data_IF_589025239466
#
_entry.id   IF_589025239466
#
_cell.length_a   1.000
_cell.length_b   1.000
_cell.length_c   1.000
_cell.angle_alpha   90.00
_cell.angle_beta   90.00
_cell.angle_gamma   90.00
#
_symmetry.space_group_name_H-M   'P 1'
#
loop_
_entity.id
_entity.type
_entity.pdbx_description
1 polymer ?
#
# COMPACT_ATOMS: atom_id res chain seq x y z
N UNK A 1 46.47 -24.76 93.72
CA UNK A 1 47.47 -24.71 92.89
C UNK A 1 45.99 -24.21 91.30
N UNK A 2 46.17 -22.84 91.18
CA UNK A 2 44.21 -23.08 90.45
C UNK A 2 44.81 -22.43 89.26
N UNK A 3 45.17 -23.66 88.19
CA UNK A 3 45.10 -23.18 87.06
C UNK A 3 44.01 -22.42 86.32
N UNK A 4 44.30 -20.80 85.68
CA UNK A 4 42.73 -20.30 85.38
C UNK A 4 43.56 -20.30 83.46
N UNK A 5 42.32 -20.65 83.03
CA UNK A 5 42.22 -21.31 81.47
C UNK A 5 41.54 -19.76 80.55
N UNK A 6 42.91 -19.26 80.07
CA UNK A 6 42.01 -18.00 79.47
C UNK A 6 41.34 -18.22 78.11
N UNK A 7 40.73 -18.03 78.19
CA UNK A 7 39.29 -18.11 76.69
C UNK A 7 39.86 -16.71 76.28
N UNK A 8 40.08 -16.85 74.70
CA UNK A 8 40.56 -16.14 73.63
C UNK A 8 39.13 -16.05 72.57
N UNK A 9 38.37 -15.43 72.74
CA UNK A 9 37.12 -14.91 72.19
C UNK A 9 37.90 -14.39 70.45
N UNK A 10 38.08 -15.17 69.65
CA UNK A 10 38.17 -14.40 68.41
C UNK A 10 36.75 -14.38 67.58
N UNK A 11 36.39 -12.79 67.32
CA UNK A 11 35.48 -11.98 66.83
C UNK A 11 35.88 -12.19 65.43
N UNK A 12 35.07 -13.22 65.00
CA UNK A 12 35.20 -12.70 63.03
C UNK A 12 34.32 -12.34 63.13
N UNK A 13 35.13 -10.99 62.07
CA UNK A 13 34.13 -9.85 61.43
C UNK A 13 33.73 -10.56 59.94
N UNK A 14 32.66 -11.42 59.79
CA UNK A 14 32.32 -11.79 58.49
C UNK A 14 32.33 -10.28 58.08
N UNK A 15 32.42 -9.77 56.53
CA UNK A 15 32.60 -8.81 55.62
C UNK A 15 31.01 -8.67 55.42
N UNK A 16 30.09 -6.92 56.33
CA UNK A 16 29.20 -7.06 55.77
C UNK A 16 29.12 -6.85 54.22
N UNK A 17 28.76 -7.61 53.32
CA UNK A 17 28.45 -7.64 51.63
C UNK A 17 27.42 -6.53 51.99
N UNK A 18 27.91 -5.28 51.59
CA UNK A 18 26.64 -3.90 51.79
C UNK A 18 25.09 -4.65 50.39
N UNK A 19 24.20 -4.65 51.27
CA UNK A 19 22.91 -4.80 50.28
C UNK A 19 22.93 -3.62 49.52
N UNK A 20 23.16 -3.87 48.22
CA UNK A 20 22.86 -2.26 47.39
C UNK A 20 21.67 -2.30 47.42
N UNK A 21 21.22 -0.73 47.34
CA UNK A 21 19.98 0.04 47.56
C UNK A 21 19.35 0.15 46.40
N UNK A 22 17.72 -0.53 46.45
CA UNK A 22 16.71 -0.70 45.40
C UNK A 22 17.19 0.38 44.77
N UNK A 23 17.47 2.14 44.74
CA UNK A 23 17.21 2.80 44.37
C UNK A 23 19.24 2.82 43.13
N UNK A 24 19.74 2.25 43.69
CA UNK A 24 21.33 1.77 43.27
C UNK A 24 20.91 0.76 42.08
N UNK A 25 19.86 -0.38 42.06
CA UNK A 25 19.90 -1.23 41.30
C UNK A 25 18.64 -1.11 40.11
N UNK A 26 17.97 0.03 41.01
CA UNK A 26 17.07 0.96 40.05
C UNK A 26 17.76 1.19 38.83
N UNK A 27 18.76 2.43 39.12
CA UNK A 27 19.80 3.27 38.23
C UNK A 27 20.56 2.17 37.34
N UNK A 28 20.73 1.15 37.98
CA UNK A 28 21.69 -0.08 36.62
C UNK A 28 21.06 -0.22 35.65
N UNK A 29 19.33 -0.97 36.28
CA UNK A 29 18.46 -1.51 35.07
C UNK A 29 18.03 -0.37 33.97
N UNK A 30 18.00 0.74 34.48
CA UNK A 30 17.87 1.96 33.73
C UNK A 30 19.22 1.87 32.43
N UNK A 31 20.15 1.94 33.03
CA UNK A 31 21.75 2.10 32.11
C UNK A 31 21.56 1.02 31.38
N UNK A 32 20.90 -0.39 31.71
CA UNK A 32 21.02 -1.46 31.04
C UNK A 32 20.42 -1.35 30.07
N UNK A 33 18.60 -0.58 29.99
CA UNK A 33 17.83 -0.13 29.35
C UNK A 33 17.96 0.28 28.15
N UNK A 34 18.82 1.23 28.50
CA UNK A 34 19.29 2.45 27.42
C UNK A 34 20.55 1.99 26.66
N UNK A 35 21.73 1.23 27.07
CA UNK A 35 22.53 0.36 26.17
C UNK A 35 21.79 -0.51 25.51
N UNK A 36 20.86 -0.95 25.80
CA UNK A 36 19.74 -2.46 24.99
C UNK A 36 18.81 -1.47 23.72
N UNK A 37 18.57 -0.16 23.94
CA UNK A 37 18.12 0.46 23.31
C UNK A 37 18.85 1.26 21.87
N UNK A 38 20.56 1.56 22.58
CA UNK A 38 21.32 2.10 21.41
C UNK A 38 21.69 0.73 20.54
N UNK A 39 21.94 -0.61 21.66
CA UNK A 39 22.17 -1.72 21.00
C UNK A 39 21.11 -1.73 19.62
N UNK A 40 20.53 -1.97 19.81
CA UNK A 40 18.78 -2.29 18.94
C UNK A 40 18.56 -1.54 18.18
N UNK A 41 19.14 0.05 18.01
CA UNK A 41 18.56 0.60 16.88
C UNK A 41 19.78 0.74 16.15
N UNK A 42 21.02 0.16 16.18
CA UNK A 42 22.72 -0.02 15.63
C UNK A 42 21.85 -0.94 15.03
N UNK A 43 21.64 -2.25 15.59
CA UNK A 43 21.06 -2.93 14.93
C UNK A 43 19.66 -3.21 13.62
N UNK A 44 19.02 -2.74 14.21
CA UNK A 44 18.39 -1.84 12.83
C UNK A 44 18.28 -0.96 11.91
N UNK A 45 19.72 0.12 12.11
CA UNK A 45 20.25 0.54 10.75
C UNK A 45 21.19 -0.56 9.91
N UNK A 46 21.93 -1.56 10.53
CA UNK A 46 22.63 -2.34 10.22
C UNK A 46 21.96 -3.65 8.94
N UNK A 47 20.37 -3.61 9.78
CA UNK A 47 19.54 -5.00 9.14
C UNK A 47 19.19 -4.48 7.58
N UNK A 48 18.79 -2.74 7.98
CA UNK A 48 18.02 -2.01 6.72
C UNK A 48 19.37 -1.44 5.62
N UNK A 49 20.40 -1.57 6.07
CA UNK A 49 21.23 -1.51 4.86
C UNK A 49 21.72 -3.05 4.40
N UNK A 50 21.77 -3.39 4.87
CA UNK A 50 21.92 -5.30 4.23
C UNK A 50 21.09 -5.91 3.88
N UNK A 51 19.33 -5.57 4.25
CA UNK A 51 18.43 -5.46 3.13
C UNK A 51 18.44 -4.32 1.90
N UNK A 52 19.00 -3.39 1.79
CA UNK A 52 18.98 -2.72 0.89
C UNK A 52 20.11 -3.27 -0.35
N UNK A 53 21.47 -3.38 0.08
CA UNK A 53 21.81 -4.26 -0.65
C UNK A 53 21.57 -5.55 -1.20
N UNK A 54 21.31 -6.19 -0.51
CA UNK A 54 20.03 -7.42 -1.20
C UNK A 54 19.29 -7.40 -2.29
N UNK A 55 18.28 -5.93 -2.09
CA UNK A 55 17.58 -6.01 -3.16
C UNK A 55 17.86 -4.91 -4.17
N UNK A 56 18.89 -4.18 -3.92
CA UNK A 56 20.01 -3.63 -5.40
C UNK A 56 20.75 -4.82 -5.93
N UNK A 57 20.86 -5.92 -5.28
CA UNK A 57 21.82 -7.20 -5.98
C UNK A 57 20.55 -7.95 -6.83
N UNK A 58 19.36 -8.25 -5.98
CA UNK A 58 17.97 -8.83 -6.56
C UNK A 58 17.66 -7.54 -7.79
N UNK A 59 17.39 -6.87 -8.06
CA UNK A 59 17.57 -5.69 -9.08
C UNK A 59 18.27 -6.18 -9.91
N UNK A 60 19.54 -6.37 -9.92
CA UNK A 60 20.37 -6.20 -11.15
C UNK A 60 20.02 -7.75 -11.79
N UNK A 61 19.50 -8.56 -10.96
CA UNK A 61 19.87 -9.65 -11.51
C UNK A 61 18.84 -10.21 -12.13
N UNK A 62 17.58 -9.79 -11.80
CA UNK A 62 16.24 -10.67 -11.50
C UNK A 62 15.29 -9.56 -11.91
N UNK A 63 15.48 -8.36 -11.83
CA UNK A 63 13.70 -7.94 -12.06
C UNK A 63 13.82 -7.19 -12.81
N UNK A 64 15.33 -5.79 -13.46
CA UNK A 64 15.71 -5.47 -14.60
C UNK A 64 14.80 -5.70 -16.23
N UNK A 65 14.15 -4.77 -16.23
CA UNK A 65 13.72 -5.12 -18.36
C UNK A 65 14.95 -5.60 -18.87
N UNK A 66 14.73 -5.93 -19.80
CA UNK A 66 16.03 -5.49 -20.90
C UNK A 66 16.68 -4.44 -21.46
N UNK A 67 17.34 -3.84 -21.43
CA UNK A 67 18.34 -2.49 -21.25
C UNK A 67 18.94 -1.96 -22.91
N UNK A 68 18.05 -1.23 -23.44
CA UNK A 68 18.22 -0.81 -25.15
C UNK A 68 19.55 -0.45 -25.09
N UNK A 69 19.81 -0.31 -26.15
CA UNK A 69 21.34 0.63 -27.19
C UNK A 69 21.39 1.93 -26.71
N UNK A 70 21.83 2.17 -25.84
CA UNK A 70 21.90 3.83 -25.70
C UNK A 70 21.24 4.11 -24.28
N UNK A 71 20.43 3.20 -23.63
CA UNK A 71 19.65 3.07 -22.25
C UNK A 71 20.84 3.53 -20.99
N UNK A 72 20.35 4.54 -19.87
CA UNK A 72 21.58 4.32 -18.48
C UNK A 72 20.35 4.03 -17.36
N UNK A 73 20.57 3.20 -16.86
CA UNK A 73 19.63 2.24 -16.16
C UNK A 73 20.59 3.30 -14.38
N UNK A 74 19.68 4.08 -14.12
CA UNK A 74 19.74 4.79 -12.87
C UNK A 74 19.18 3.90 -11.45
N UNK A 75 19.97 3.41 -10.33
CA UNK A 75 20.10 2.63 -9.30
C UNK A 75 19.68 3.54 -8.26
N UNK A 76 18.91 3.47 -7.23
CA UNK A 76 18.87 4.18 -5.99
C UNK A 76 18.41 2.83 -5.06
N UNK A 77 18.00 3.43 -3.68
CA UNK A 77 18.47 2.19 -3.10
C UNK A 77 17.69 1.17 -2.88
N UNK A 78 15.95 1.30 -3.31
CA UNK A 78 15.22 0.34 -3.69
C UNK A 78 14.81 0.14 -4.97
N UNK A 79 15.04 1.12 -5.54
CA UNK A 79 14.18 0.83 -7.23
C UNK A 79 15.44 1.26 -7.81
N UNK A 80 15.11 0.61 -9.03
CA UNK A 80 15.79 0.91 -10.48
C UNK A 80 15.06 1.59 -11.59
N UNK A 81 15.63 2.98 -12.58
CA UNK A 81 14.25 3.17 -13.88
C UNK A 81 15.42 3.59 -14.82
N UNK A 82 14.59 3.48 -15.98
CA UNK A 82 15.55 4.29 -17.24
C UNK A 82 14.88 5.50 -17.12
N UNK A 83 15.37 6.78 -17.43
CA UNK A 83 14.51 8.20 -17.92
C UNK A 83 14.57 8.42 -19.38
N UNK A 84 13.07 8.98 -19.74
CA UNK A 84 13.37 9.48 -20.92
C UNK A 84 13.05 11.13 -20.90
N UNK A 85 14.63 11.55 -21.33
CA UNK A 85 14.40 12.96 -21.85
C UNK A 85 13.59 13.74 -22.55
N UNK A 86 13.23 12.89 -23.78
CA UNK A 86 11.89 13.23 -24.66
C UNK A 86 10.61 13.89 -24.10
N UNK A 87 10.50 12.90 -22.83
CA UNK A 87 8.97 12.45 -22.12
C UNK A 87 9.36 13.19 -20.88
N UNK A 88 10.37 13.36 -20.01
CA UNK A 88 10.64 14.44 -19.23
C UNK A 88 9.93 13.25 -17.83
N UNK A 89 9.93 11.60 -18.07
CA UNK A 89 9.76 10.64 -17.01
C UNK A 89 10.82 9.39 -17.19
N UNK A 90 10.02 8.71 -16.42
CA UNK A 90 10.82 6.98 -16.38
C UNK A 90 9.76 6.11 -17.39
N UNK A 91 10.72 5.72 -18.46
CA UNK A 91 10.33 4.79 -19.09
C UNK A 91 9.68 3.35 -18.39
N UNK A 92 10.02 3.47 -17.28
CA UNK A 92 10.02 2.42 -16.32
C UNK A 92 10.43 2.26 -14.88
N UNK A 93 9.85 1.82 -13.88
CA UNK A 93 10.59 1.84 -12.80
C UNK A 93 10.66 0.55 -12.13
N UNK A 94 11.12 -0.26 -11.90
CA UNK A 94 11.25 -1.67 -11.23
C UNK A 94 11.95 -1.63 -9.69
N UNK A 95 11.00 -2.27 -8.56
CA UNK A 95 11.55 -2.51 -7.61
C UNK A 95 10.97 -3.82 -6.93
N UNK A 96 11.20 -4.37 -5.71
CA UNK A 96 11.13 -5.29 -4.94
C UNK A 96 9.72 -5.13 -3.81
N UNK A 97 8.57 -5.38 -3.96
CA UNK A 97 7.27 -5.52 -2.87
C UNK A 97 8.12 -6.42 -1.77
N UNK A 98 8.64 -6.01 -0.88
CA UNK A 98 9.00 -7.42 0.37
C UNK A 98 7.76 -7.30 1.38
N UNK A 99 7.99 -8.68 1.86
CA UNK A 99 7.06 -8.94 3.34
C UNK A 99 7.34 -7.57 4.63
N UNK A 100 8.49 -6.92 4.53
CA UNK A 100 8.71 -5.51 5.31
C UNK A 100 7.43 -4.79 5.19
N UNK A 101 6.74 -4.42 4.28
CA UNK A 101 5.78 -3.60 3.60
C UNK A 101 4.72 -3.79 4.82
N UNK A 102 4.11 -5.13 5.79
CA UNK A 102 3.12 -4.74 6.74
C UNK A 102 3.39 -4.49 7.66
N UNK A 103 4.64 -4.21 7.91
CA UNK A 103 5.47 -3.87 9.39
C UNK A 103 5.89 -2.47 9.28
N UNK A 104 6.27 -1.64 7.78
CA UNK A 104 6.67 -1.05 7.62
C UNK A 104 6.15 0.35 8.55
N UNK A 105 6.58 1.03 9.72
CA UNK A 105 6.34 2.29 10.33
C UNK A 105 6.47 3.65 10.06
N UNK A 106 7.38 3.99 9.18
CA UNK A 106 7.79 5.19 8.85
C UNK A 106 6.22 6.16 7.76
N UNK A 107 6.39 6.61 8.52
CA UNK A 107 5.74 7.78 7.84
C UNK A 107 5.62 8.87 6.55
N UNK A 108 4.63 8.53 5.75
CA UNK A 108 4.89 9.59 4.57
C UNK A 108 5.90 11.22 4.58
N UNK A 109 6.79 10.96 3.95
CA UNK A 109 8.14 12.14 4.45
C UNK A 109 7.47 13.42 3.46
N UNK A 110 7.06 13.09 2.08
CA UNK A 110 6.50 14.36 1.63
C UNK A 110 7.78 14.79 0.90
N UNK A 111 9.03 14.80 0.91
CA UNK A 111 10.36 15.01 0.55
C UNK A 111 10.75 15.20 -1.06
N UNK A 112 9.17 15.32 -1.86
CA UNK A 112 9.41 15.93 -3.55
C UNK A 112 10.66 16.87 -3.80
N UNK A 113 11.62 16.20 -4.90
CA UNK A 113 13.16 16.53 -5.39
C UNK A 113 13.71 16.15 -6.70
N UNK A 114 14.09 17.10 -7.08
CA UNK A 114 14.89 16.78 -8.19
C UNK A 114 15.58 15.22 -8.11
N UNK A 115 15.68 14.99 -9.19
CA UNK A 115 16.82 13.75 -8.98
C UNK A 115 18.44 13.89 -9.19
N UNK A 116 18.96 13.87 -8.08
CA UNK A 116 20.25 14.05 -9.19
C UNK A 116 20.98 13.38 -9.52
N UNK A 117 20.94 11.88 -9.86
CA UNK A 117 21.39 10.93 -10.77
C UNK A 117 20.72 11.11 -12.48
N UNK A 118 19.90 12.03 -12.34
CA UNK A 118 19.76 12.47 -13.67
C UNK A 118 20.48 13.79 -14.51
N UNK A 119 21.66 13.18 -15.17
CA UNK A 119 22.24 14.09 -15.46
C UNK A 119 21.77 15.51 -16.30
N UNK A 120 20.83 15.64 -16.89
CA UNK A 120 20.07 16.43 -17.31
C UNK A 120 19.34 17.39 -16.64
N UNK A 121 18.94 16.86 -15.31
CA UNK A 121 17.67 17.50 -14.46
C UNK A 121 16.80 16.08 -15.04
N UNK A 122 15.49 16.40 -13.82
CA UNK A 122 14.80 15.66 -13.59
C UNK A 122 13.73 16.66 -13.84
N UNK A 123 12.16 16.32 -14.01
CA UNK A 123 10.97 17.28 -13.47
C UNK A 123 10.98 18.01 -12.27
N UNK A 124 10.42 19.17 -11.70
CA UNK A 124 10.26 19.58 -10.84
C UNK A 124 8.79 19.87 -10.06
N UNK A 125 8.85 20.45 -8.90
CA UNK A 125 7.16 21.28 -8.48
C UNK A 125 6.39 21.77 -9.33
N UNK A 126 7.66 22.72 -10.15
CA UNK A 126 6.58 23.39 -11.30
C UNK A 126 6.32 23.11 -12.87
N UNK A 127 6.70 21.57 -12.52
CA UNK A 127 6.54 20.75 -14.00
C UNK A 127 4.81 20.08 -13.44
N UNK A 128 4.20 20.41 -11.83
CA UNK A 128 3.05 19.95 -11.79
C UNK A 128 1.95 20.69 -11.42
N UNK A 129 2.68 22.30 -10.95
CA UNK A 129 1.36 23.36 -10.12
C UNK A 129 2.57 24.35 -9.94
N UNK A 130 2.09 25.68 -10.12
CA UNK A 130 2.96 27.04 -9.66
C UNK A 130 2.56 27.33 -8.41
N UNK A 131 3.26 27.68 -8.13
CA UNK A 131 3.17 28.64 -5.92
C UNK A 131 3.03 29.69 -6.16
N UNK A 132 2.20 30.77 -5.24
CA UNK A 132 2.28 32.20 -5.08
C UNK A 132 2.41 32.18 -3.66
N UNK A 133 3.25 33.24 -3.07
CA UNK A 133 3.26 33.09 -1.78
C UNK A 133 2.73 34.26 -1.41
N UNK A 134 1.39 34.62 -0.83
CA UNK A 134 0.28 35.56 -0.24
C UNK A 134 1.05 36.54 0.97
N UNK A 135 0.37 37.17 0.66
CA UNK A 135 0.64 38.33 1.70
C UNK A 135 0.95 38.23 3.17
N UNK A 136 0.08 36.95 3.63
CA UNK A 136 -0.03 36.52 4.87
C UNK A 136 0.30 35.56 5.14
N UNK A 137 1.84 35.29 4.14
CA UNK A 137 2.61 33.65 4.54
C UNK A 137 2.21 32.80 3.96
N UNK A 138 0.91 32.38 3.29
CA UNK A 138 0.59 31.46 3.19
C UNK A 138 0.59 30.90 1.68
N UNK A 139 0.56 29.76 1.11
CA UNK A 139 0.86 29.63 -0.71
C UNK A 139 -0.73 29.29 -1.12
N UNK A 140 -0.84 29.82 -2.15
CA UNK A 140 -1.69 29.42 -3.48
C UNK A 140 -0.96 28.68 -4.20
N UNK A 141 -1.87 27.74 -4.63
CA UNK A 141 -1.49 26.88 -5.77
C UNK A 141 -2.45 26.50 -6.77
N UNK A 142 -1.80 26.45 -7.90
CA UNK A 142 -2.26 26.73 -9.33
C UNK A 142 -1.37 25.20 -10.35
N UNK A 143 -2.48 24.31 -9.88
CA UNK A 143 -2.40 23.06 -10.29
C UNK A 143 -2.71 23.21 -11.42
N UNK A 144 -1.90 21.76 -12.41
CA UNK A 144 -1.99 22.04 -13.75
C UNK A 144 -3.10 20.64 -14.14
N UNK A 145 -3.53 20.45 -12.92
CA UNK A 145 -4.69 19.24 -13.40
C UNK A 145 -4.10 17.34 -13.21
N UNK A 146 -2.91 17.20 -12.79
CA UNK A 146 -2.54 16.23 -12.69
C UNK A 146 -1.66 16.06 -11.63
N UNK A 147 -1.81 14.87 -10.54
CA UNK A 147 -0.67 14.77 -9.39
C UNK A 147 0.63 14.27 -9.76
N UNK A 148 1.38 14.32 -8.71
CA UNK A 148 2.89 13.37 -9.06
C UNK A 148 2.93 12.39 -8.74
N UNK A 149 2.16 11.64 -9.42
CA UNK A 149 1.95 10.02 -9.74
C UNK A 149 3.18 9.12 -9.58
N UNK A 150 3.28 8.49 -8.08
CA UNK A 150 4.36 7.27 -8.33
C UNK A 150 4.42 6.20 -9.16
N UNK A 151 5.34 5.68 -9.43
CA UNK A 151 5.54 4.71 -10.58
C UNK A 151 5.96 3.69 -9.25
N UNK A 152 7.25 3.58 -8.72
CA UNK A 152 6.83 2.68 -7.17
C UNK A 152 6.67 3.57 -6.08
N UNK A 153 5.48 2.76 -5.58
CA UNK A 153 4.94 3.86 -4.62
C UNK A 153 5.02 4.03 -3.07
N UNK A 154 5.53 5.16 -2.64
CA UNK A 154 5.93 5.28 -1.67
C UNK A 154 5.53 4.21 -0.04
N UNK A 155 4.26 3.64 -0.25
CA UNK A 155 3.74 2.83 0.75
C UNK A 155 4.75 1.81 0.74
N UNK A 156 5.28 0.83 -0.04
CA UNK A 156 5.89 -0.15 -0.68
C UNK A 156 7.49 -0.18 -0.06
N UNK A 157 7.84 1.30 1.12
CA UNK A 157 8.96 1.28 1.04
C UNK A 157 9.05 1.98 2.51
N UNK A 158 7.96 1.97 3.42
CA UNK A 158 7.68 2.35 4.87
C UNK A 158 8.59 1.19 5.57
N UNK A 159 9.58 0.45 5.51
CA UNK A 159 10.59 -0.44 6.54
C UNK A 159 11.63 0.07 6.15
N UNK A 160 11.95 1.13 4.91
CA UNK A 160 13.51 1.99 5.37
C UNK A 160 13.47 3.73 5.07
N UNK A 161 13.71 4.02 5.63
CA UNK A 161 13.90 5.81 5.47
C UNK A 161 14.69 6.23 4.37
N UNK A 162 15.58 5.58 4.15
CA UNK A 162 16.28 5.68 2.34
C UNK A 162 15.43 5.74 1.45
N UNK A 163 14.62 4.36 1.45
CA UNK A 163 13.95 3.74 0.52
C UNK A 163 13.00 4.84 -0.05
N UNK A 164 12.26 5.14 1.57
CA UNK A 164 11.04 5.77 1.57
C UNK A 164 11.08 7.21 1.05
N UNK A 165 11.83 7.98 1.57
CA UNK A 165 12.94 9.34 1.04
C UNK A 165 13.16 9.32 -0.88
N UNK A 166 13.88 8.64 -1.16
CA UNK A 166 13.98 8.47 -2.53
C UNK A 166 12.99 7.84 -3.57
N UNK A 167 11.57 7.16 -3.07
CA UNK A 167 10.50 7.26 -3.82
C UNK A 167 10.13 8.72 -4.49
N UNK A 168 10.06 9.75 -3.55
CA UNK A 168 9.76 10.85 -3.89
C UNK A 168 10.66 11.84 -4.73
N UNK A 169 11.75 10.93 -5.29
CA UNK A 169 12.28 11.47 -6.93
C UNK A 169 11.17 11.95 -7.65
N UNK A 170 11.72 13.39 -8.53
CA UNK A 170 10.87 13.61 -9.56
C UNK A 170 11.28 12.20 -10.71
N UNK A 171 12.10 12.27 -10.73
CA UNK A 171 12.49 10.82 -11.94
C UNK A 171 11.54 9.31 -11.47
N UNK A 172 10.95 9.65 -10.47
CA UNK A 172 9.86 8.58 -10.29
C UNK A 172 8.15 9.13 -10.03
N UNK A 173 8.24 10.16 -10.52
CA UNK A 173 6.80 10.93 -10.99
C UNK A 173 6.39 10.44 -12.60
N UNK A 174 5.41 10.74 -12.40
CA UNK A 174 4.42 10.78 -14.00
C UNK A 174 3.36 11.29 -13.66
N UNK A 175 2.46 12.55 -14.36
CA UNK A 175 1.49 13.41 -14.66
C UNK A 175 0.14 12.12 -14.53
N UNK A 176 -0.33 11.74 -13.61
CA UNK A 176 -1.47 10.89 -13.49
C UNK A 176 -2.74 11.66 -13.11
N UNK A 177 -3.78 11.65 -13.53
CA UNK A 177 -4.65 12.08 -13.27
C UNK A 177 -5.19 11.95 -11.50
N UNK A 178 -6.19 12.66 -10.49
CA UNK A 178 -5.78 12.37 -9.48
C UNK A 178 -7.22 11.46 -9.10
N UNK A 179 -8.06 11.20 -10.57
CA UNK A 179 -9.22 9.90 -10.04
C UNK A 179 -8.40 8.75 -10.29
N UNK A 180 -7.74 8.52 -11.29
CA UNK A 180 -6.66 7.64 -11.58
C UNK A 180 -5.78 7.16 -10.09
N UNK A 181 -4.97 7.77 -10.06
CA UNK A 181 -3.69 8.30 -9.17
C UNK A 181 -4.37 7.53 -7.67
N UNK A 182 -5.41 8.54 -7.26
CA UNK A 182 -6.04 8.30 -5.58
C UNK A 182 -6.69 7.06 -5.76
N UNK A 183 -7.50 6.59 -6.20
CA UNK A 183 -8.73 5.86 -6.39
C UNK A 183 -8.35 4.41 -7.23
N UNK A 184 -8.29 4.54 -8.70
CA UNK A 184 -8.19 3.53 -9.53
C UNK A 184 -6.73 2.51 -9.26
N UNK A 185 -5.59 3.48 -9.27
CA UNK A 185 -4.09 3.21 -9.38
C UNK A 185 -4.21 2.73 -7.58
N UNK A 186 -3.99 3.29 -7.11
CA UNK A 186 -3.89 2.87 -5.09
C UNK A 186 -4.87 1.51 -5.07
N UNK A 187 -5.89 1.22 -5.93
CA UNK A 187 -6.62 0.20 -5.11
C UNK A 187 -5.59 -1.45 -5.86
N UNK A 188 -4.95 -0.52 -7.13
CA UNK A 188 -4.62 -2.44 -7.36
C UNK A 188 -3.14 -2.01 -6.84
N UNK A 189 -2.23 -0.98 -6.09
CA UNK A 189 -1.39 -1.34 -5.45
C UNK A 189 -1.83 -1.79 -4.22
N UNK A 190 -2.37 -1.84 -3.64
CA UNK A 190 -2.82 -1.96 -2.20
C UNK A 190 -3.25 -3.86 -2.54
N UNK A 191 -3.81 -4.27 -4.09
CA UNK A 191 -3.73 -5.64 -3.73
C UNK A 191 -2.52 -6.28 -3.99
N UNK A 192 -1.66 -5.90 -4.18
CA UNK A 192 -0.34 -6.15 -4.58
C UNK A 192 0.69 -6.09 -2.71
N UNK A 193 0.26 -5.32 -2.35
CA UNK A 193 0.69 -4.94 -0.64
C UNK A 193 -0.41 -6.33 -0.32
N UNK A 194 -1.32 -6.45 -0.38
CA UNK A 194 -2.06 -7.43 0.66
C UNK A 194 -1.89 -8.64 0.16
N UNK A 195 -1.27 -9.04 -1.02
CA UNK A 195 -1.20 -10.30 -1.67
C UNK A 195 0.28 -10.77 -0.94
N UNK A 196 1.23 -9.55 -0.69
CA UNK A 196 2.80 -10.41 -0.38
C UNK A 196 2.49 -10.07 1.56
N UNK A 197 1.90 -9.32 1.73
CA UNK A 197 1.49 -9.34 3.45
C UNK A 197 0.85 -10.87 3.80
N UNK A 198 -0.23 -11.54 2.84
CA UNK A 198 -0.87 -12.84 3.42
C UNK A 198 -0.05 -13.75 2.82
N UNK A 199 0.58 -14.07 1.71
CA UNK A 199 1.29 -15.15 0.89
C UNK A 199 2.90 -15.05 1.85
N UNK A 200 3.57 -13.37 2.07
CA UNK A 200 4.93 -13.62 2.48
C UNK A 200 5.60 -13.90 1.77
N UNK A 201 5.80 -13.36 0.47
CA UNK A 201 6.56 -13.92 -0.55
C UNK A 201 7.40 -12.65 -0.86
N UNK A 202 8.08 -12.08 -1.85
CA UNK A 202 8.35 -11.14 -2.64
C UNK A 202 7.93 -10.90 -3.96
N UNK A 203 7.60 -9.71 -4.67
CA UNK A 203 6.95 -9.54 -5.70
C UNK A 203 8.07 -8.43 -6.72
N UNK A 204 8.38 -8.91 -7.63
CA UNK A 204 9.28 -8.37 -8.79
C UNK A 204 8.41 -7.53 -9.59
N UNK A 205 8.56 -6.12 -9.38
CA UNK A 205 7.09 -5.43 -9.78
C UNK A 205 7.91 -4.48 -10.91
N UNK A 206 7.60 -3.67 -12.17
CA UNK A 206 8.31 -3.11 -12.80
C UNK A 206 6.62 -2.19 -13.53
N UNK A 207 7.18 -1.14 -13.30
CA UNK A 207 5.67 0.09 -13.93
C UNK A 207 6.26 1.19 -14.59
N UNK A 208 5.58 1.60 -15.42
CA UNK A 208 5.92 2.88 -16.06
C UNK A 208 4.71 3.07 -16.57
N UNK A 209 4.37 4.12 -17.65
CA UNK A 209 3.76 4.84 -18.40
C UNK A 209 3.54 4.30 -19.85
N UNK A 210 2.38 4.39 -20.76
CA UNK A 210 2.72 3.64 -21.95
C UNK A 210 3.17 5.16 -22.85
N UNK A 211 4.42 4.84 -23.37
CA UNK A 211 5.01 6.54 -23.97
C UNK A 211 5.20 6.03 -25.72
N UNK A 212 3.95 7.36 -26.37
CA UNK A 212 4.27 6.87 -28.18
C UNK A 212 4.60 8.43 -28.44
N UNK A 213 5.04 8.14 -29.63
CA UNK A 213 4.74 9.78 -30.44
C UNK A 213 3.66 10.27 -30.34
N UNK A 214 3.44 12.02 -30.57
CA UNK A 214 2.34 12.26 -30.51
C UNK A 214 1.16 12.58 -29.20
N UNK A 215 1.61 11.67 -28.09
CA UNK A 215 1.27 12.21 -26.75
C UNK A 215 1.00 13.62 -26.37
N UNK A 216 -0.16 14.30 -25.77
CA UNK A 216 -0.08 15.30 -25.35
C UNK A 216 1.01 15.47 -24.22
N UNK A 217 1.28 16.99 -24.22
CA UNK A 217 2.34 17.77 -22.86
C UNK A 217 1.47 18.31 -21.64
N UNK A 218 2.01 18.32 -20.73
CA UNK A 218 1.73 19.62 -19.71
C UNK A 218 2.16 20.80 -20.29
N UNK A 219 1.62 21.70 -20.91
CA UNK A 219 1.55 22.53 -21.86
C UNK A 219 2.30 23.67 -21.03
N UNK A 220 1.29 23.93 -19.73
CA UNK A 220 2.36 25.27 -18.78
C UNK A 220 3.52 24.80 -17.35
N UNK A 221 3.78 23.17 -17.74
CA UNK A 221 5.02 22.68 -17.03
C UNK A 221 6.64 23.42 -17.70
N UNK A 222 7.38 23.27 -17.01
CA UNK A 222 8.55 24.49 -17.74
C UNK A 222 9.32 23.10 -18.23
N UNK A 223 9.00 22.02 -17.98
CA UNK A 223 9.73 20.69 -18.62
C UNK A 223 8.99 19.97 -19.47
N UNK A 224 7.54 20.47 -19.61
CA UNK A 224 6.40 19.53 -20.35
C UNK A 224 6.01 18.69 -20.43
N UNK A 225 6.31 17.58 -19.60
CA UNK A 225 6.20 16.43 -19.42
C UNK A 225 5.10 15.59 -20.30
N UNK A 226 5.41 14.33 -20.99
CA UNK A 226 4.49 14.05 -21.69
C UNK A 226 3.51 13.46 -20.66
N UNK A 227 2.12 13.26 -21.79
CA UNK A 227 0.50 13.40 -20.29
C UNK A 227 0.75 11.66 -20.97
N UNK A 228 0.72 10.44 -20.64
CA UNK A 228 0.53 9.40 -20.43
C UNK A 228 -1.09 9.42 -20.65
N UNK A 229 -1.52 8.33 -21.56
CA UNK A 229 -2.74 7.95 -21.89
C UNK A 229 -3.13 6.37 -20.82
N UNK A 230 -2.63 5.58 -21.06
CA UNK A 230 -2.27 4.61 -20.38
C UNK A 230 -0.96 4.22 -19.25
N UNK A 231 -0.82 3.63 -18.11
CA UNK A 231 -0.26 3.19 -17.58
C UNK A 231 0.05 1.51 -17.62
N UNK A 232 1.09 0.73 -17.26
CA UNK A 232 1.20 -0.75 -17.25
C UNK A 232 2.36 -0.92 -15.84
N UNK A 233 1.88 -2.06 -15.39
CA UNK A 233 2.45 -2.43 -13.69
C UNK A 233 2.43 -4.13 -14.61
N UNK A 234 3.62 -4.26 -14.22
CA UNK A 234 4.15 -5.72 -14.79
C UNK A 234 4.32 -6.48 -13.30
N UNK A 235 3.97 -7.52 -12.60
CA UNK A 235 4.83 -8.34 -11.46
C UNK A 235 4.62 -9.87 -11.68
N UNK A 236 5.61 -10.29 -11.00
CA UNK A 236 5.94 -11.41 -10.82
C UNK A 236 6.18 -11.97 -9.41
N UNK A 237 5.48 -13.26 -9.06
CA UNK A 237 5.78 -13.81 -7.87
C UNK A 237 7.15 -14.96 -8.94
N UNK A 238 8.41 -14.95 -8.32
CA UNK A 238 9.02 -16.00 -8.81
C UNK A 238 9.15 -17.22 -7.93
N UNK A 239 8.37 -17.37 -6.78
CA UNK A 239 8.51 -18.17 -5.70
C UNK A 239 6.94 -19.04 -6.06
N UNK A 240 6.44 -18.39 -6.51
CA UNK A 240 5.20 -19.39 -6.66
C UNK A 240 4.48 -19.46 -8.06
N UNK A 241 5.39 -18.65 -9.11
CA UNK A 241 5.61 -18.94 -10.73
C UNK A 241 4.42 -18.18 -11.12
N UNK A 242 4.40 -17.09 -10.98
CA UNK A 242 3.00 -16.17 -11.10
C UNK A 242 3.56 -15.18 -11.72
N UNK A 243 2.83 -14.76 -13.08
CA UNK A 243 2.89 -13.38 -13.64
C UNK A 243 1.48 -12.89 -13.69
N UNK A 244 1.40 -11.72 -13.84
CA UNK A 244 0.54 -10.81 -14.31
C UNK A 244 0.58 -9.21 -14.75
N UNK A 245 -0.17 -8.75 -15.68
CA UNK A 245 -0.12 -7.44 -15.97
C UNK A 245 -1.29 -7.11 -15.95
N UNK A 246 -1.18 -5.58 -15.70
CA UNK A 246 -2.40 -4.67 -16.10
C UNK A 246 -2.37 -3.30 -16.97
N UNK A 247 -3.17 -2.73 -17.89
CA UNK A 247 -2.61 -2.08 -18.48
C UNK A 247 -3.94 -0.91 -18.04
N UNK A 248 -3.98 -0.14 -17.72
CA UNK A 248 -4.71 0.71 -17.14
C UNK A 248 -5.03 2.74 -17.48
N UNK A 249 -5.87 3.04 -18.04
CA UNK A 249 -6.17 4.21 -18.49
C UNK A 249 -5.66 5.18 -17.45
N UNK A 250 -5.31 6.35 -17.87
CA UNK A 250 -4.99 7.44 -16.60
C UNK A 250 -6.26 8.50 -16.37
N UNK A 251 -7.46 7.70 -16.19
CA UNK A 251 -8.49 8.57 -15.88
C UNK A 251 -9.35 7.06 -14.55
N UNK A 252 -10.72 8.04 -14.25
CA UNK A 252 -10.79 7.09 -13.37
C UNK A 252 -11.46 5.87 -13.85
N UNK A 253 -11.05 4.38 -13.77
CA UNK A 253 -11.32 3.19 -14.37
C UNK A 253 -12.94 2.84 -13.79
N UNK A 254 -13.61 2.78 -14.83
CA UNK A 254 -14.95 1.78 -14.40
C UNK A 254 -15.12 0.13 -13.83
N UNK A 255 -15.65 -0.24 -12.99
CA UNK A 255 -15.42 -1.60 -12.46
C UNK A 255 -14.18 -1.78 -11.96
N UNK A 256 -14.31 -3.57 -11.55
CA UNK A 256 -13.26 -4.12 -10.86
C UNK A 256 -12.07 -3.93 -11.48
N UNK A 257 -10.93 -3.82 -10.29
CA UNK A 257 -9.49 -3.96 -11.07
C UNK A 257 -9.19 -5.15 -12.14
N UNK A 258 -9.54 -6.04 -11.71
CA UNK A 258 -9.33 -7.74 -12.76
C UNK A 258 -9.80 -7.35 -14.04
N UNK A 259 -10.88 -6.88 -14.37
CA UNK A 259 -11.21 -6.05 -15.85
C UNK A 259 -9.90 -5.41 -16.51
N UNK A 260 -9.17 -5.20 -16.30
CA UNK A 260 -7.51 -4.33 -16.41
C UNK A 260 -6.10 -5.27 -16.46
N UNK A 261 -6.40 -6.49 -15.80
CA UNK A 261 -5.44 -7.42 -16.44
C UNK A 261 -5.24 -8.19 -17.61
N UNK A 262 -4.07 -8.09 -18.14
CA UNK A 262 -3.83 -8.62 -19.08
C UNK A 262 -2.10 -9.53 -19.20
N UNK A 263 -1.72 -9.93 -19.84
CA UNK A 263 -0.78 -10.95 -19.65
C UNK A 263 0.32 -9.98 -20.07
N UNK A 264 1.79 -10.30 -19.21
CA UNK A 264 2.88 -9.93 -19.72
C UNK A 264 3.49 -9.66 -21.27
N UNK A 265 3.57 -10.47 -21.71
CA UNK A 265 3.45 -10.57 -23.04
C UNK A 265 2.89 -9.62 -24.48
N UNK A 266 1.36 -9.19 -23.35
CA UNK A 266 0.51 -8.07 -24.20
C UNK A 266 1.05 -6.72 -24.10
N UNK A 267 1.68 -6.63 -22.87
CA UNK A 267 2.39 -5.46 -22.36
C UNK A 267 3.90 -5.16 -23.10
N UNK A 268 4.46 -6.20 -23.06
CA UNK A 268 5.67 -6.54 -24.13
C UNK A 268 5.14 -5.58 -25.84
N UNK A 269 4.74 -6.67 -26.25
CA UNK A 269 3.94 -6.30 -27.06
C UNK A 269 4.05 -4.83 -27.66
N UNK A 270 3.21 -4.25 -26.71
CA UNK A 270 2.87 -2.28 -26.51
C UNK A 270 3.69 -1.79 -26.40
N UNK A 271 4.66 -1.89 -25.51
CA UNK A 271 5.81 -1.04 -25.04
C UNK A 271 6.92 -1.75 -25.89
N UNK A 272 7.04 -2.65 -26.35
CA UNK A 272 8.99 -2.96 -26.78
C UNK A 272 9.56 -3.41 -25.59
N UNK A 273 9.09 -3.25 -24.30
CA UNK A 273 10.31 -3.76 -23.44
C UNK A 273 9.97 -5.59 -23.45
N UNK A 274 11.11 -6.00 -23.26
CA UNK A 274 11.14 -7.49 -22.86
C UNK A 274 11.85 -7.14 -21.27
N UNK A 275 10.54 -8.41 -20.24
CA UNK A 275 10.45 -7.92 -19.09
C UNK A 275 11.44 -8.95 -18.74
N UNK A 276 11.96 -9.55 -17.21
CA UNK A 276 12.24 -10.45 -16.64
C UNK A 276 13.39 -11.60 -17.34
N UNK A 277 14.05 -10.80 -18.43
CA UNK A 277 14.82 -11.72 -18.53
C UNK A 277 15.92 -12.97 -18.54
N UNK A 278 15.96 -12.53 -16.76
CA UNK A 278 16.92 -13.26 -16.26
C UNK A 278 16.24 -14.45 -15.85
N UNK A 279 14.97 -14.67 -16.35
CA UNK A 279 14.07 -15.91 -15.82
C UNK A 279 14.69 -16.98 -16.97
N UNK A 280 14.21 -18.56 -17.13
CA UNK A 280 14.76 -19.20 -17.97
C UNK A 280 13.49 -19.39 -18.92
N UNK A 281 13.90 -19.45 -20.32
CA UNK A 281 12.59 -19.65 -20.98
C UNK A 281 11.77 -20.34 -20.64
N UNK A 282 11.37 -21.16 -20.60
CA UNK A 282 10.38 -22.35 -19.72
C UNK A 282 9.49 -20.87 -18.53
N UNK A 283 9.89 -20.81 -17.63
CA UNK A 283 9.58 -19.87 -17.05
C UNK A 283 8.80 -18.98 -17.40
N UNK A 284 9.95 -17.53 -18.52
CA UNK A 284 9.39 -16.92 -18.47
C UNK A 284 7.63 -17.27 -19.74
N UNK A 285 8.17 -17.74 -20.66
CA UNK A 285 7.36 -18.30 -21.32
C UNK A 285 5.31 -18.54 -20.33
N UNK A 286 6.14 -19.19 -19.30
CA UNK A 286 4.98 -19.75 -18.57
C UNK A 286 4.26 -18.52 -17.58
N UNK A 287 5.48 -17.66 -16.99
CA UNK A 287 4.84 -16.91 -16.18
C UNK A 287 4.15 -15.88 -17.34
N UNK A 288 4.48 -15.21 -18.56
CA UNK A 288 4.08 -14.04 -18.70
C UNK A 288 2.35 -14.31 -19.66
N UNK A 289 2.55 -15.57 -20.02
CA UNK A 289 0.95 -15.91 -20.35
C UNK A 289 0.10 -15.60 -19.83
N UNK A 290 0.36 -15.60 -18.55
CA UNK A 290 -0.39 -15.76 -17.37
C UNK A 290 -1.47 -14.07 -17.33
N UNK A 291 -2.65 -14.80 -16.95
CA UNK A 291 -3.75 -13.01 -17.16
C UNK A 291 -4.71 -13.32 -16.13
N UNK A 292 -4.85 -14.39 -15.47
CA UNK A 292 -5.52 -14.76 -14.25
C UNK A 292 -5.34 -13.95 -12.50
N UNK A 293 -6.24 -12.93 -12.45
CA UNK A 293 -6.22 -12.16 -11.29
C UNK A 293 -6.51 -13.01 -10.09
N UNK A 294 -7.09 -14.15 -9.75
CA UNK A 294 -7.77 -14.73 -8.91
C UNK A 294 -6.73 -15.27 -7.90
N UNK A 295 -5.46 -15.82 -8.49
CA UNK A 295 -4.07 -16.49 -7.65
C UNK A 295 -3.77 -15.08 -6.88
N UNK A 296 -4.08 -13.41 -7.28
CA UNK A 296 -3.25 -12.43 -6.43
C UNK A 296 -4.61 -12.25 -5.07
N UNK A 297 -5.51 -12.28 -5.17
CA UNK A 297 -6.71 -11.86 -4.72
C UNK A 297 -6.67 -12.29 -3.31
N UNK A 298 -7.37 -11.86 -2.21
CA UNK A 298 -6.83 -11.97 -0.97
C UNK A 298 -8.14 -13.42 -0.40
N UNK A 299 -8.19 -14.45 0.28
CA UNK A 299 -9.08 -15.77 0.30
C UNK A 299 -10.25 -14.53 0.34
N UNK A 300 -11.01 -13.34 0.96
CA UNK A 300 -11.29 -12.40 1.36
C UNK A 300 -11.96 -11.69 0.48
N UNK A 301 -11.39 -11.29 -0.54
CA UNK A 301 -12.11 -11.08 -2.21
C UNK A 301 -12.66 -12.51 -2.79
N UNK A 302 -11.86 -13.71 -3.01
CA UNK A 302 -12.64 -14.75 -3.17
C UNK A 302 -13.77 -15.04 -2.76
N UNK A 303 -14.29 -14.60 -1.97
CA UNK A 303 -16.09 -14.88 -0.57
C UNK A 303 -16.99 -13.10 -1.99
N UNK A 304 -16.15 -13.25 -2.59
CA UNK A 304 -17.12 -12.21 -3.04
C UNK A 304 -18.19 -12.50 -4.11
N UNK A 305 -19.82 -12.31 -3.64
CA UNK A 305 -20.79 -12.66 -4.66
C UNK A 305 -21.47 -11.88 -5.42
N UNK A 306 -22.51 -12.81 -6.13
CA UNK A 306 -23.35 -11.50 -7.13
C UNK A 306 -24.04 -10.52 -5.81
N UNK A 307 -24.57 -9.36 -6.31
CA UNK A 307 -25.59 -9.11 -5.42
C UNK A 307 -26.85 -9.81 -5.60
N UNK A 308 -27.48 -9.06 -4.47
CA UNK A 308 -28.96 -10.17 -4.75
C UNK A 308 -30.09 -9.08 -5.84
N UNK A 309 -30.61 -10.44 -6.40
CA UNK A 309 -31.32 -9.86 -7.38
C UNK A 309 -32.56 -8.89 -6.74
N UNK A 310 -32.71 -7.74 -7.48
CA UNK A 310 -33.69 -6.81 -6.88
C UNK A 310 -35.47 -7.20 -6.72
N UNK A 311 -35.51 -8.16 -7.58
CA UNK A 311 -37.24 -8.86 -7.86
C UNK A 311 -37.19 -9.79 -6.94
N UNK A 312 -36.27 -10.34 -6.04
CA UNK A 312 -36.17 -10.91 -4.62
C UNK A 312 -36.34 -10.23 -3.62
N UNK A 313 -36.16 -8.85 -3.19
CA UNK A 313 -36.55 -8.10 -2.30
C UNK A 313 -37.36 -7.38 -2.15
N UNK A 314 -38.02 -7.69 -0.43
CA UNK A 314 -39.00 -6.28 -0.50
C UNK A 314 -39.21 -5.64 -0.76
N UNK A 315 -40.10 -4.85 -0.78
CA UNK A 315 -40.89 -3.26 -1.08
C UNK A 315 -39.62 -2.46 -0.74
N UNK A 316 -39.01 -1.60 -1.22
CA UNK A 316 -38.50 -0.21 0.03
C UNK A 316 -36.89 -1.14 0.06
N UNK A 317 -36.69 -2.03 -0.03
CA UNK A 317 -35.20 -2.93 -0.09
C UNK A 317 -34.48 -2.85 -1.58
N UNK A 318 -33.48 -2.84 -1.36
CA UNK A 318 -32.53 -2.44 -2.51
C UNK A 318 -31.05 -2.86 -2.56
N UNK A 319 -30.63 -3.64 -3.47
CA UNK A 319 -29.14 -4.56 -3.07
C UNK A 319 -28.42 -3.41 -3.11
N UNK A 320 -26.81 -3.94 -3.18
CA UNK A 320 -25.26 -3.04 -3.09
C UNK A 320 -25.47 -2.25 -3.85
N UNK A 321 -25.57 -2.62 -5.49
CA UNK A 321 -25.49 -2.00 -6.63
C UNK A 321 -27.04 -0.84 -6.40
N UNK A 322 -28.07 -1.09 -6.35
CA UNK A 322 -28.66 0.16 -6.21
C UNK A 322 -28.67 1.28 -4.92
N UNK A 323 -28.08 0.95 -4.39
CA UNK A 323 -27.60 1.65 -2.88
C UNK A 323 -27.24 2.94 -3.28
N UNK A 324 -26.29 2.64 -4.72
CA UNK A 324 -25.38 3.86 -5.41
C UNK A 324 -25.95 5.45 -5.96
N UNK A 325 -27.46 5.07 -6.18
CA UNK A 325 -28.83 5.82 -6.82
C UNK A 325 -28.78 6.58 -5.76
N UNK A 326 -28.80 6.04 -4.45
CA UNK A 326 -29.27 6.83 -2.66
C UNK A 326 -28.29 7.65 -2.81
N UNK A 327 -27.17 7.85 -2.88
CA UNK A 327 -26.18 8.08 -2.64
C UNK A 327 -26.37 9.71 -2.21
N UNK A 328 -25.84 10.19 -0.95
CA UNK A 328 -26.10 11.84 -0.87
C UNK A 328 -27.88 12.55 -0.47
N UNK A 329 -28.88 11.69 -0.75
CA UNK A 329 -30.04 11.79 -1.21
C UNK A 329 -30.55 12.37 0.53
N UNK A 330 -30.17 11.87 1.08
CA UNK A 330 -30.38 11.89 2.48
C UNK A 330 -32.21 11.07 3.08
N UNK A 331 -31.98 10.44 2.26
CA UNK A 331 -33.16 9.35 2.79
C UNK A 331 -33.35 8.08 3.22
N UNK A 332 -34.08 7.52 4.10
CA UNK A 332 -33.43 6.35 4.82
C UNK A 332 -34.14 5.40 3.98
N UNK A 333 -32.94 4.62 3.61
CA UNK A 333 -33.49 3.45 2.81
C UNK A 333 -33.01 1.84 3.49
N UNK A 334 -33.10 0.60 2.95
CA UNK A 334 -32.61 -0.57 3.38
C UNK A 334 -32.09 -1.01 2.33
N UNK A 335 -30.52 -1.64 2.44
CA UNK A 335 -29.45 -1.90 1.64
C UNK A 335 -29.45 -3.40 2.02
N UNK A 336 -29.41 -4.43 1.37
CA UNK A 336 -29.09 -5.74 1.28
C UNK A 336 -28.38 -6.43 0.97
N UNK A 337 -27.05 -6.93 1.51
CA UNK A 337 -26.11 -7.76 0.79
C UNK A 337 -25.52 -9.16 1.55
N UNK A 338 -24.42 -9.50 1.14
CA UNK A 338 -23.76 -10.59 2.05
C UNK A 338 -22.20 -10.07 2.34
N UNK A 339 -21.89 -10.15 3.58
CA UNK A 339 -20.82 -9.32 4.08
C UNK A 339 -20.08 -10.67 4.18
N UNK A 340 -18.81 -9.89 2.85
CA UNK A 340 -17.56 -10.91 2.07
C UNK A 340 -16.37 -10.22 2.61
N UNK A 341 -16.04 -9.15 3.02
CA UNK A 341 -15.30 -9.16 3.94
C UNK A 341 -15.10 -8.41 5.23
N UNK A 342 -14.19 -8.02 6.44
CA UNK A 342 -14.71 -7.69 7.45
C UNK A 342 -13.03 -6.64 7.59
N UNK A 343 -12.92 -5.87 8.27
CA UNK A 343 -11.51 -5.15 9.02
C UNK A 343 -11.97 -4.60 10.35
N UNK A 344 -11.46 -4.77 11.32
CA UNK A 344 -11.38 -4.44 12.83
C UNK A 344 -9.46 -3.11 12.14
N UNK A 345 -9.70 -1.87 12.23
CA UNK A 345 -9.40 -1.00 12.17
C UNK A 345 -7.97 -0.53 13.26
N UNK A 346 -6.41 -0.06 13.39
CA UNK A 346 -6.07 0.51 14.68
C UNK A 346 -7.14 1.58 15.08
N UNK A 347 -8.08 2.19 15.15
CA UNK A 347 -8.50 3.06 15.45
C UNK A 347 -9.78 2.33 15.87
N UNK A 348 -9.74 1.08 16.05
CA UNK A 348 -10.78 0.33 17.03
C UNK A 348 -12.11 0.32 16.10
N UNK A 349 -12.72 0.64 14.91
CA UNK A 349 -13.88 1.30 13.59
C UNK A 349 -14.14 -0.15 13.05
N UNK A 350 -14.88 -0.89 12.99
CA UNK A 350 -15.21 -1.78 12.09
C UNK A 350 -15.95 -1.46 10.60
N UNK A 351 -15.45 -1.98 9.67
CA UNK A 351 -15.59 -2.60 8.51
C UNK A 351 -16.24 -3.63 8.05
N UNK A 352 -17.55 -3.69 7.23
CA UNK A 352 -18.22 -4.37 6.60
C UNK A 352 -18.50 -3.60 4.83
N UNK A 353 -17.72 -5.15 4.39
CA UNK A 353 -18.20 -4.72 2.71
C UNK A 353 -19.05 -5.52 2.21
N UNK A 354 -20.07 -5.55 1.27
CA UNK A 354 -20.85 -6.07 1.13
C UNK A 354 -20.52 -6.52 -0.28
N UNK A 355 -21.28 -7.73 -0.72
CA UNK A 355 -20.91 -8.25 -2.00
C UNK A 355 -19.78 -8.21 -2.73
N UNK A 356 -18.82 -7.25 -2.49
CA UNK A 356 -17.72 -7.41 -2.68
C UNK A 356 -16.62 -6.55 -2.15
N UNK A 357 -15.20 -7.68 -1.93
CA UNK A 357 -14.46 -7.42 -0.61
C UNK A 357 -13.71 -6.21 -1.03
N UNK A 358 -13.02 -5.47 -0.19
CA UNK A 358 -11.94 -4.82 -0.01
C UNK A 358 -10.96 -5.15 -1.21
N UNK A 359 -10.08 -4.45 -2.23
CA UNK A 359 -10.42 -2.87 -2.73
C UNK A 359 -11.40 -2.58 -3.73
N UNK A 360 -12.40 -3.85 -4.14
CA UNK A 360 -13.25 -3.68 -5.11
C UNK A 360 -14.57 -3.63 -4.19
N UNK A 361 -14.68 -3.07 -3.36
CA UNK A 361 -16.24 -2.75 -2.26
C UNK A 361 -16.98 -2.10 -3.07
N UNK A 362 -18.01 -2.41 -2.72
CA UNK A 362 -19.16 -1.63 -3.73
C UNK A 362 -20.13 -0.74 -2.61
N UNK A 363 -20.21 -1.91 -1.73
CA UNK A 363 -20.96 -1.25 -0.65
C UNK A 363 -20.26 -1.38 1.04
N UNK A 364 -20.33 -0.37 1.72
CA UNK A 364 -19.58 -0.86 3.01
C UNK A 364 -20.12 0.01 4.46
N UNK A 365 -20.30 -1.00 5.35
CA UNK A 365 -20.98 -0.27 6.61
C UNK A 365 -19.93 0.05 7.52
N UNK A 366 -20.34 1.09 8.21
CA UNK A 366 -19.12 1.44 8.94
C UNK A 366 -19.74 1.49 10.29
N UNK A 367 -19.22 0.56 11.31
CA UNK A 367 -19.32 1.14 12.87
C UNK A 367 -17.91 1.67 13.65
N UNK A 368 -18.23 3.20 14.63
CA UNK A 368 -17.58 3.58 15.11
C UNK A 368 -17.34 3.02 16.37
N UNK A 369 -16.03 2.92 16.74
CA UNK A 369 -15.16 2.63 17.87
C UNK A 369 -16.27 2.48 19.19
N UNK A 370 -16.85 3.93 19.37
CA UNK A 370 -17.64 4.45 20.50
C UNK A 370 -19.17 3.50 20.10
N UNK A 371 -19.62 3.16 19.23
CA UNK A 371 -21.10 2.36 18.57
C UNK A 371 -20.92 0.99 18.51
N UNK A 372 -19.33 0.51 18.86
CA UNK A 372 -18.88 -0.90 19.26
C UNK A 372 -19.47 -1.45 20.25
N UNK A 373 -19.82 -0.59 21.49
CA UNK A 373 -20.35 -1.55 22.17
C UNK A 373 -21.87 -1.29 22.21
N UNK A 374 -22.65 -0.68 21.31
CA UNK A 374 -24.09 -1.30 21.51
C UNK A 374 -24.15 -2.63 20.84
N UNK A 375 -23.17 -3.51 20.30
CA UNK A 375 -23.60 -4.63 20.08
C UNK A 375 -23.33 -5.68 21.21
N UNK A 376 -24.55 -6.46 21.25
CA UNK A 376 -24.30 -7.91 22.09
C UNK A 376 -23.09 -8.96 21.73
N UNK A 377 -22.45 -8.62 20.14
CA UNK A 377 -21.51 -9.43 19.65
C UNK A 377 -20.96 -8.62 19.21
N UNK A 378 -19.46 -9.51 18.69
CA UNK A 378 -18.28 -8.63 17.62
C UNK A 378 -18.95 -8.74 16.27
N UNK A 379 -19.23 -7.08 15.40
CA UNK A 379 -19.62 -7.55 14.25
C UNK A 379 -19.18 -8.19 13.11
N UNK A 380 -17.67 -7.45 13.10
CA UNK A 380 -16.89 -8.43 12.38
C UNK A 380 -16.33 -9.62 12.20
N UNK A 381 -16.67 -10.51 13.49
CA UNK A 381 -16.83 -11.75 13.24
C UNK A 381 -18.08 -12.71 12.96
N UNK A 382 -19.05 -12.29 14.06
CA UNK A 382 -20.49 -12.28 13.67
C UNK A 382 -20.81 -12.41 12.46
N UNK A 383 -20.70 -11.37 12.07
CA UNK A 383 -21.62 -11.12 10.67
C UNK A 383 -20.96 -11.52 9.23
N UNK A 384 -19.96 -11.94 9.55
CA UNK A 384 -18.63 -12.56 8.04
C UNK A 384 -19.53 -13.86 7.89
N UNK A 385 -19.43 -13.57 6.58
CA UNK A 385 -20.63 -14.50 5.52
C UNK A 385 -21.92 -14.69 5.70
N UNK A 386 -22.43 -13.65 6.35
CA UNK A 386 -24.03 -13.78 6.86
C UNK A 386 -24.15 -12.73 5.24
N UNK A 387 -25.36 -12.83 5.22
CA UNK A 387 -26.67 -11.96 4.41
C UNK A 387 -27.51 -10.95 5.09
N UNK A 388 -27.02 -9.46 5.18
CA UNK A 388 -27.59 -8.68 6.23
C UNK A 388 -28.34 -7.62 4.92
N UNK A 389 -29.71 -7.12 5.88
CA UNK A 389 -30.34 -5.66 5.34
C UNK A 389 -30.19 -5.04 6.29
N UNK A 390 -29.58 -3.68 6.31
CA UNK A 390 -29.41 -2.43 7.13
C UNK A 390 -30.01 -1.11 6.74
N UNK A 391 -30.81 -0.66 7.54
CA UNK A 391 -31.30 0.39 7.49
C UNK A 391 -30.70 1.16 7.89
N UNK A 392 -30.72 2.81 6.40
CA UNK A 392 -30.08 4.12 7.02
C UNK A 392 -29.99 4.81 5.82
N UNK A 393 -29.02 6.05 6.11
CA UNK A 393 -29.01 6.90 4.70
C UNK A 393 -27.53 6.66 3.91
N UNK A 394 -27.54 6.50 2.83
CA UNK A 394 -26.31 5.95 1.80
C UNK A 394 -25.32 7.43 1.78
N UNK A 395 -24.39 7.29 2.59
CA UNK A 395 -23.42 8.58 2.58
C UNK A 395 -22.20 8.22 0.98
N UNK A 396 -21.47 9.33 0.57
CA UNK A 396 -20.71 8.75 0.21
C UNK A 396 -19.43 8.44 0.75
N UNK A 397 -18.43 7.33 0.85
CA UNK A 397 -17.16 7.49 1.09
C UNK A 397 -16.12 7.12 -0.02
N UNK A 398 -15.39 8.58 -0.64
CA UNK A 398 -14.47 8.57 -0.90
C UNK A 398 -15.09 7.61 -2.58
N UNK A 399 -16.14 7.74 -2.87
CA UNK A 399 -16.63 7.50 -4.19
C UNK A 399 -17.73 6.09 -4.06
N UNK A 400 -17.39 5.28 -2.44
CA UNK A 400 -17.81 4.48 -2.27
C UNK A 400 -18.88 4.68 -1.40
N UNK A 401 -20.69 4.18 -1.70
CA UNK A 401 -22.02 4.01 -1.39
C UNK A 401 -21.22 3.39 0.14
N UNK A 402 -21.99 4.09 1.15
CA UNK A 402 -21.53 3.77 2.80
C UNK A 402 -22.38 3.54 3.80
N UNK A 403 -23.10 3.13 4.72
CA UNK A 403 -23.83 3.51 5.57
C UNK A 403 -23.25 3.51 7.21
N UNK A 404 -23.34 4.46 7.81
CA UNK A 404 -23.00 4.39 9.49
C UNK A 404 -24.19 4.34 10.19
N UNK A 405 -23.77 2.40 11.14
CA UNK A 405 -24.68 1.79 11.93
C UNK A 405 -23.78 1.93 12.81
N UNK A 406 -25.09 2.71 14.03
CA UNK A 406 -24.58 2.95 15.01
C UNK A 406 -24.82 1.54 16.53
N UNK A 407 -25.84 0.90 16.33
CA UNK A 407 -26.66 -0.83 16.82
C UNK A 407 -26.69 -1.58 16.25
N UNK A 408 -26.91 -2.55 16.81
CA UNK A 408 -27.10 -4.02 16.45
C UNK A 408 -28.54 -3.99 15.70
N UNK A 409 -30.00 -2.98 16.31
CA UNK A 409 -31.17 -3.43 15.68
C UNK A 409 -31.38 -2.81 14.21
N UNK A 410 -30.05 -1.78 13.67
CA UNK A 410 -30.28 -1.56 12.13
C UNK A 410 -29.61 -2.32 11.24
N UNK A 411 -29.48 -3.71 11.99
CA UNK A 411 -29.05 -4.81 10.71
C UNK A 411 -29.77 -6.14 11.05
N UNK A 412 -30.40 -6.00 9.90
CA UNK A 412 -31.18 -7.92 9.86
C UNK A 412 -31.07 -8.77 9.44
N UNK A 413 -30.87 -10.36 9.88
CA UNK A 413 -30.09 -10.86 8.46
C UNK A 413 -31.50 -11.48 7.66
N UNK A 414 -31.08 -11.34 6.31
CA UNK A 414 -31.91 -11.71 5.48
C UNK A 414 -32.19 -13.31 5.00
N UNK A 415 -32.92 -13.40 5.51
CA UNK A 415 -33.17 -15.07 5.04
C UNK A 415 -34.45 -14.85 3.71
N UNK A 416 -33.75 -16.14 2.44
CA UNK A 416 -34.61 -16.26 1.80
C UNK A 416 -35.72 -17.19 1.85
N UNK A 417 -37.22 -17.59 2.03
CA UNK A 417 -38.19 -17.73 2.21
C UNK A 417 -37.60 -19.38 1.02
#
# INVERSE_FOLDING_TARGET
>A
MKSIIFLLLTSFFLPVTGQISLTEQINAKQKEVELLKENEKQLKIELERLKLARIRVDLEKEVLPEILAGEEVIMHAAMALVYSEKDEQAKWVAHIITPDVSSGLIGRSNDFRPDSLIKTGSTTEEDYFLKELLADGTYKYDGFGFDRGHLAPSADFRWSAKALSESFYYSNMSPQRPEFNRVSWAKLEDLFRSYVDKNKTELYVVTGPLLRDGLPKVERAKNKPTIPVYYFKVVVDKANKRGIGFLMPNKLCEGPTESYSVSIDSIETLTGINFYTSLSDELENTIEQQKDVKPWMSPKEQNDVKPLDPTQLPKKHFNTVQAKLYKGLNETITVCGTVVSTKLSSKGNIFLNLDKGFPNQIFTVTIFKDKVINFSYLPNEELFGKTICIEGKVADFNGTPSMVVENEQAIKFFENE
#
